data_IF_396265131337
#
_entry.id   IF_396265131337
#
_cell.length_a   1.000
_cell.length_b   1.000
_cell.length_c   1.000
_cell.angle_alpha   90.00
_cell.angle_beta   90.00
_cell.angle_gamma   90.00
#
_symmetry.space_group_name_H-M   'P 1'
#
loop_
_entity.id
_entity.type
_entity.pdbx_description
1 polymer ?
#
# COMPACT_ATOMS: atom_id res chain seq x y z
N UNK A 1 -0.26 -21.78 20.87
CA UNK A 1 -0.29 -21.35 19.09
C UNK A 1 -1.52 -20.85 19.03
N UNK A 2 -2.92 -21.72 19.58
CA UNK A 2 -4.17 -21.48 19.01
C UNK A 2 -4.72 -19.71 19.20
N UNK A 3 -4.03 -19.21 20.20
CA UNK A 3 -4.13 -17.62 20.52
C UNK A 3 -3.22 -16.88 19.47
N UNK A 4 -1.81 -16.94 18.45
CA UNK A 4 -1.38 -16.38 18.01
C UNK A 4 -1.76 -16.19 16.56
N UNK A 5 -2.77 -17.17 16.63
CA UNK A 5 -3.77 -17.00 14.90
C UNK A 5 -4.93 -16.18 14.99
N UNK A 6 -5.82 -16.13 16.14
CA UNK A 6 -6.57 -14.81 16.05
C UNK A 6 -6.19 -13.82 16.38
N UNK A 7 -4.98 -13.11 16.81
CA UNK A 7 -4.72 -11.29 16.92
C UNK A 7 -4.43 -11.38 15.01
N UNK A 8 -3.99 -12.47 13.99
CA UNK A 8 -3.98 -12.43 12.54
C UNK A 8 -5.14 -12.14 12.12
N UNK A 9 -6.44 -12.78 12.53
CA UNK A 9 -7.48 -12.59 11.93
C UNK A 9 -7.78 -10.67 11.85
N UNK A 10 -7.37 -10.30 12.98
CA UNK A 10 -8.25 -8.95 13.03
C UNK A 10 -7.11 -7.61 12.33
N UNK A 11 -5.90 -7.98 12.25
CA UNK A 11 -5.06 -7.53 11.14
C UNK A 11 -5.63 -7.90 9.49
N UNK A 12 -6.19 -8.81 9.25
CA UNK A 12 -6.68 -9.15 7.87
C UNK A 12 -8.17 -8.34 7.34
N UNK A 13 -8.56 -8.17 8.75
CA UNK A 13 -9.68 -6.88 8.76
C UNK A 13 -9.61 -5.57 8.34
N UNK A 14 -7.93 -5.08 8.05
CA UNK A 14 -8.07 -3.54 7.86
C UNK A 14 -7.58 -3.84 6.22
N UNK A 15 -7.46 -5.09 5.92
CA UNK A 15 -6.92 -4.75 4.16
C UNK A 15 -8.16 -4.70 3.57
N UNK A 16 -9.32 -4.81 4.02
CA UNK A 16 -10.56 -4.94 3.61
C UNK A 16 -11.50 -3.87 3.54
N UNK A 17 -10.83 -2.42 4.09
CA UNK A 17 -11.23 -1.51 3.89
C UNK A 17 -12.39 -0.91 3.04
N UNK A 18 -13.54 -0.61 3.40
CA UNK A 18 -14.13 0.27 2.82
C UNK A 18 -15.36 0.58 1.92
N UNK A 19 -16.45 -0.79 1.90
CA UNK A 19 -17.30 -0.23 0.82
C UNK A 19 -18.02 0.41 1.34
N UNK A 20 -17.80 1.09 2.29
CA UNK A 20 -19.05 2.54 2.39
C UNK A 20 -18.45 3.94 2.02
N UNK A 21 -18.39 4.43 0.80
CA UNK A 21 -18.15 5.37 0.34
C UNK A 21 -19.67 5.74 0.31
N UNK A 22 -20.01 7.27 1.32
CA UNK A 22 -21.31 8.06 1.06
C UNK A 22 -22.65 6.78 0.26
N UNK A 23 -23.50 6.87 1.26
CA UNK A 23 -25.11 7.04 0.82
C UNK A 23 -25.56 8.27 1.76
N UNK A 24 -25.12 9.23 0.61
CA UNK A 24 -26.35 10.44 0.73
C UNK A 24 -27.12 10.26 -0.65
N UNK A 25 -28.52 9.41 -0.24
CA UNK A 25 -29.37 9.51 -1.39
C UNK A 25 -29.66 8.78 -2.60
N UNK A 26 -29.11 7.48 -1.95
CA UNK A 26 -28.94 6.55 -3.22
C UNK A 26 -29.98 5.23 -2.87
N UNK A 27 -30.96 5.01 -3.79
CA UNK A 27 -32.17 4.17 -3.13
C UNK A 27 -31.14 2.27 -2.94
N UNK A 28 -31.91 1.91 -2.00
CA UNK A 28 -31.26 0.45 -1.53
C UNK A 28 -30.71 -0.28 -2.74
N UNK A 29 -31.69 -0.29 -3.67
CA UNK A 29 -31.71 -1.40 -4.47
C UNK A 29 -30.37 -1.13 -5.61
N UNK A 30 -29.97 0.52 -5.47
CA UNK A 30 -28.94 1.09 -6.69
C UNK A 30 -27.68 0.45 -6.08
N UNK A 31 -27.62 0.82 -4.48
CA UNK A 31 -26.20 0.24 -3.85
C UNK A 31 -26.38 -1.16 -3.87
N UNK A 32 -27.22 -1.93 -3.91
CA UNK A 32 -26.86 -3.46 -3.73
C UNK A 32 -26.59 -4.23 -5.06
N UNK A 33 -27.20 -3.59 -5.89
CA UNK A 33 -27.11 -4.05 -7.62
C UNK A 33 -25.20 -3.17 -7.81
N UNK A 34 -24.68 -1.91 -7.50
CA UNK A 34 -23.63 -1.40 -7.46
C UNK A 34 -22.36 -2.61 -6.90
N UNK A 35 -22.67 -3.32 -5.61
CA UNK A 35 -22.15 -4.08 -5.04
C UNK A 35 -21.80 -5.40 -5.38
N UNK A 36 -22.53 -5.90 -6.08
CA UNK A 36 -23.00 -6.97 -6.94
C UNK A 36 -21.85 -6.81 -8.07
N UNK A 37 -22.13 -5.48 -9.07
CA UNK A 37 -21.37 -5.47 -9.77
C UNK A 37 -19.60 -5.54 -9.38
N UNK A 38 -19.29 -4.59 -8.28
CA UNK A 38 -17.91 -4.52 -8.02
C UNK A 38 -17.40 -5.95 -7.62
N UNK A 39 -18.47 -7.20 -6.81
CA UNK A 39 -17.90 -8.31 -6.48
C UNK A 39 -17.67 -8.98 -7.88
N UNK A 40 -18.69 -8.66 -8.94
CA UNK A 40 -18.46 -9.37 -9.86
C UNK A 40 -17.12 -8.95 -11.11
N UNK A 41 -16.77 -7.42 -10.54
CA UNK A 41 -15.56 -7.48 -11.31
C UNK A 41 -14.42 -7.88 -10.68
N UNK A 42 -14.34 -7.97 -9.00
CA UNK A 42 -12.80 -8.45 -8.50
C UNK A 42 -12.99 -9.68 -8.93
N UNK A 43 -14.20 -10.67 -8.85
CA UNK A 43 -14.10 -11.75 -9.51
C UNK A 43 -13.83 -12.41 -10.59
N UNK A 44 -13.66 -11.31 -11.77
CA UNK A 44 -13.11 -11.17 -12.69
C UNK A 44 -11.36 -10.93 -12.65
N UNK A 45 -11.01 -10.00 -11.91
CA UNK A 45 -9.43 -9.65 -12.09
C UNK A 45 -8.87 -10.81 -11.16
N UNK A 46 -9.43 -11.43 -10.10
CA UNK A 46 -8.96 -12.65 -9.28
C UNK A 46 -8.59 -13.60 -10.28
N UNK A 47 -9.33 -14.45 -10.67
CA UNK A 47 -9.52 -15.54 -11.87
C UNK A 47 -8.49 -15.20 -12.91
N UNK A 48 -8.51 -14.14 -13.54
CA UNK A 48 -7.20 -13.52 -14.55
C UNK A 48 -5.82 -13.73 -13.69
N UNK A 49 -5.78 -12.84 -12.95
CA UNK A 49 -4.40 -13.04 -11.85
C UNK A 49 -4.33 -14.52 -11.86
N UNK A 50 -5.02 -15.78 -11.09
CA UNK A 50 -4.68 -16.65 -11.21
C UNK A 50 -4.39 -17.45 -12.68
N UNK A 51 -5.02 -17.15 -13.44
CA UNK A 51 -4.32 -17.68 -14.67
C UNK A 51 -3.17 -17.47 -15.43
N UNK A 52 -2.83 -16.22 -15.32
CA UNK A 52 -1.02 -15.51 -15.43
C UNK A 52 -0.34 -16.02 -14.09
N UNK A 53 -0.66 -16.39 -12.91
CA UNK A 53 0.17 -16.88 -11.84
C UNK A 53 0.48 -18.73 -12.39
N UNK A 54 -0.24 -19.13 -12.16
CA UNK A 54 -0.68 -20.75 -13.06
C UNK A 54 0.29 -20.71 -14.41
N UNK A 55 0.23 -20.15 -15.66
CA UNK A 55 1.07 -19.76 -16.37
C UNK A 55 2.70 -19.66 -16.03
N UNK A 56 3.22 -18.44 -15.13
CA UNK A 56 4.76 -17.96 -14.40
C UNK A 56 5.05 -18.82 -14.08
N UNK A 57 3.89 -20.04 -13.02
CA UNK A 57 4.87 -20.95 -12.50
C UNK A 57 4.47 -22.33 -13.35
N UNK A 58 4.02 -22.80 -14.16
CA UNK A 58 4.07 -23.57 -15.28
C UNK A 58 5.59 -23.43 -16.08
N UNK A 59 5.93 -22.02 -15.89
CA UNK A 59 7.41 -21.75 -16.70
C UNK A 59 7.20 -21.37 -18.35
N UNK A 60 5.21 -21.22 -18.29
CA UNK A 60 5.09 -20.49 -19.74
C UNK A 60 5.05 -19.56 -19.88
N UNK A 61 6.48 -18.91 -19.40
CA UNK A 61 6.61 -17.35 -20.23
C UNK A 61 6.14 -16.81 -21.54
N UNK A 62 6.80 -17.71 -22.37
CA UNK A 62 6.18 -17.08 -23.57
C UNK A 62 4.79 -16.88 -24.49
N UNK A 63 3.71 -17.74 -23.66
CA UNK A 63 2.28 -17.55 -23.34
C UNK A 63 2.24 -16.27 -22.48
N UNK A 64 2.86 -16.04 -21.65
CA UNK A 64 2.32 -14.69 -20.81
C UNK A 64 2.76 -13.59 -21.83
N UNK A 65 3.59 -13.75 -22.60
CA UNK A 65 4.19 -12.57 -23.60
C UNK A 65 3.40 -12.88 -24.55
N UNK A 66 2.81 -13.66 -25.32
CA UNK A 66 1.28 -13.52 -26.16
C UNK A 66 -0.10 -12.85 -25.55
N UNK A 67 0.12 -12.78 -24.40
CA UNK A 67 -1.39 -12.55 -23.96
C UNK A 67 -0.87 -11.39 -23.41
N UNK A 68 0.15 -10.94 -23.16
CA UNK A 68 0.72 -9.36 -22.94
C UNK A 68 0.11 -7.94 -24.10
N UNK A 69 0.94 -8.96 -25.58
CA UNK A 69 0.69 -8.78 -27.11
C UNK A 69 -0.75 -8.35 -26.76
N UNK A 70 -1.70 -9.20 -27.06
CA UNK A 70 -3.07 -9.10 -27.46
C UNK A 70 -3.83 -8.18 -26.96
N UNK A 71 -4.11 -6.86 -27.49
CA UNK A 71 -4.40 -5.59 -27.01
C UNK A 71 -5.68 -5.18 -27.14
N UNK A 72 -6.33 -6.60 -27.33
CA UNK A 72 -7.70 -6.85 -26.92
C UNK A 72 -8.61 -6.61 -26.03
N UNK A 73 -7.93 -6.15 -24.59
CA UNK A 73 -8.12 -6.73 -23.66
C UNK A 73 -7.49 -5.87 -22.50
N UNK A 74 -7.37 -4.48 -22.35
CA UNK A 74 -6.90 -3.00 -21.49
C UNK A 74 -7.15 -3.03 -20.02
N UNK A 75 -8.22 -4.00 -20.00
CA UNK A 75 -8.74 -4.34 -18.62
C UNK A 75 -7.85 -4.88 -17.28
N UNK A 76 -6.76 -5.41 -17.92
CA UNK A 76 -6.05 -6.22 -16.98
C UNK A 76 -4.83 -6.04 -17.02
N UNK A 77 -4.44 -4.67 -17.69
CA UNK A 77 -3.17 -3.95 -18.18
C UNK A 77 -2.00 -4.25 -17.21
N UNK A 78 -2.53 -4.05 -15.63
CA UNK A 78 -1.15 -3.88 -14.63
C UNK A 78 -0.85 -5.60 -14.16
N UNK A 79 -1.68 -6.11 -14.19
CA UNK A 79 -1.60 -7.93 -14.28
C UNK A 79 -0.67 -8.12 -15.46
N UNK A 80 -0.87 -8.11 -16.64
CA UNK A 80 -0.30 -8.50 -17.97
C UNK A 80 1.05 -8.21 -17.57
N UNK A 81 1.20 -6.72 -17.41
CA UNK A 81 2.90 -5.87 -17.39
C UNK A 81 3.28 -6.44 -16.45
N UNK A 82 3.26 -6.58 -15.27
CA UNK A 82 4.13 -7.20 -14.34
C UNK A 82 4.52 -8.54 -14.27
N UNK A 83 3.57 -9.18 -15.11
CA UNK A 83 3.73 -10.52 -15.35
C UNK A 83 4.92 -10.81 -16.76
N UNK A 84 4.59 -9.98 -17.47
CA UNK A 84 5.42 -9.68 -18.43
C UNK A 84 6.62 -9.35 -18.20
N UNK A 85 7.22 -8.35 -17.82
CA UNK A 85 8.76 -8.16 -16.89
C UNK A 85 9.47 -9.22 -16.39
N UNK A 86 8.60 -9.93 -15.62
CA UNK A 86 9.28 -11.05 -14.67
C UNK A 86 9.26 -12.02 -16.42
N UNK A 87 8.58 -12.06 -17.14
CA UNK A 87 8.51 -13.66 -18.23
C UNK A 87 9.76 -13.17 -18.74
N UNK A 88 9.93 -12.14 -19.23
CA UNK A 88 11.19 -11.15 -19.88
C UNK A 88 12.17 -12.09 -19.10
N UNK A 89 12.57 -11.60 -17.83
CA UNK A 89 13.59 -11.63 -16.79
C UNK A 89 13.72 -13.15 -17.11
N UNK A 90 13.25 -13.69 -16.90
CA UNK A 90 13.03 -15.31 -16.45
C UNK A 90 13.23 -15.98 -17.65
N UNK A 91 13.21 -15.47 -19.07
CA UNK A 91 13.63 -15.99 -20.54
C UNK A 91 15.60 -15.56 -20.67
N UNK A 92 16.23 -14.60 -19.78
CA UNK A 92 17.03 -13.77 -19.83
C UNK A 92 17.24 -12.58 -20.90
N UNK A 93 15.85 -11.82 -21.07
CA UNK A 93 15.88 -11.15 -22.15
C UNK A 93 15.73 -9.80 -20.64
N UNK A 94 16.60 -9.00 -20.56
CA UNK A 94 16.68 -8.20 -19.62
C UNK A 94 16.61 -7.24 -20.02
N UNK A 95 16.96 -6.81 -21.18
CA UNK A 95 17.01 -5.63 -22.17
C UNK A 95 15.61 -5.33 -22.20
N UNK A 96 14.72 -5.78 -22.40
CA UNK A 96 13.27 -5.96 -22.51
C UNK A 96 12.12 -5.58 -21.34
N UNK A 97 12.99 -6.56 -20.14
CA UNK A 97 12.23 -6.64 -19.02
C UNK A 97 12.11 -4.78 -18.42
N UNK A 98 13.74 -4.26 -18.99
CA UNK A 98 13.87 -3.27 -18.23
C UNK A 98 13.39 -1.84 -19.32
N UNK A 99 13.25 -2.21 -20.43
CA UNK A 99 12.72 -1.52 -21.48
C UNK A 99 11.08 -0.69 -21.12
N UNK A 100 10.36 -2.38 -20.35
CA UNK A 100 9.26 -2.34 -20.15
C UNK A 100 8.93 -1.50 -18.86
N UNK A 101 9.83 -1.35 -18.18
CA UNK A 101 10.20 -0.38 -16.61
C UNK A 101 9.95 1.01 -17.40
N UNK A 102 11.12 1.04 -17.88
CA UNK A 102 11.64 2.47 -18.46
C UNK A 102 10.61 3.14 -19.38
N UNK A 103 9.77 2.57 -19.82
CA UNK A 103 8.67 3.19 -20.25
C UNK A 103 7.23 3.28 -19.79
N UNK A 104 7.33 2.92 -18.90
CA UNK A 104 6.15 3.20 -17.34
C UNK A 104 6.91 4.45 -16.36
N UNK A 105 7.76 4.20 -16.20
CA UNK A 105 8.80 5.65 -15.33
C UNK A 105 8.85 6.95 -16.53
N UNK A 106 8.81 6.27 -17.68
CA UNK A 106 9.56 7.69 -18.56
C UNK A 106 8.17 8.67 -18.48
N UNK A 107 7.23 8.22 -18.41
CA UNK A 107 5.79 9.29 -18.76
C UNK A 107 5.60 9.06 -17.46
N UNK A 108 6.02 9.17 -16.42
CA UNK A 108 6.03 10.20 -14.89
C UNK A 108 7.26 11.29 -15.00
N UNK A 109 7.97 11.44 -16.34
CA UNK A 109 9.15 12.53 -16.67
C UNK A 109 9.17 13.03 -17.47
N UNK A 110 7.73 13.75 -18.08
CA UNK A 110 7.69 14.60 -19.01
C UNK A 110 7.69 16.25 -18.07
N UNK A 111 8.68 16.72 -19.29
CA UNK A 111 9.22 18.19 -19.27
C UNK A 111 8.50 19.02 -18.00
N UNK A 112 9.05 19.41 -17.09
CA UNK A 112 8.86 19.81 -15.94
C UNK A 112 7.68 19.14 -14.89
N UNK A 113 7.64 17.38 -15.03
CA UNK A 113 6.43 17.63 -14.23
C UNK A 113 6.90 16.14 -13.91
N UNK A 114 8.09 16.09 -13.33
CA UNK A 114 8.62 14.57 -12.95
C UNK A 114 7.75 14.03 -11.27
N UNK A 115 7.66 13.35 -11.29
CA UNK A 115 6.82 12.55 -10.39
C UNK A 115 7.21 10.84 -9.68
N UNK A 116 8.08 11.20 -8.64
CA UNK A 116 8.42 9.77 -8.42
C UNK A 116 7.32 8.62 -7.45
N UNK A 117 6.49 9.45 -6.62
CA UNK A 117 5.09 8.73 -6.44
C UNK A 117 3.98 7.92 -7.24
N UNK A 118 3.93 9.21 -8.49
CA UNK A 118 3.51 8.52 -9.76
C UNK A 118 3.88 7.57 -10.08
N UNK A 119 5.28 7.68 -10.50
CA UNK A 119 6.42 6.31 -10.99
C UNK A 119 6.02 5.17 -10.29
N UNK A 120 6.25 5.09 -8.78
CA UNK A 120 5.91 4.39 -7.95
C UNK A 120 4.46 3.84 -8.22
N UNK A 121 3.74 4.14 -7.73
CA UNK A 121 1.99 3.71 -8.26
C UNK A 121 2.05 2.82 -9.05
N UNK A 122 2.64 3.52 -10.78
CA UNK A 122 2.17 2.73 -11.92
C UNK A 122 3.35 1.55 -11.86
N UNK A 123 4.03 1.41 -10.69
CA UNK A 123 5.13 0.68 -10.77
C UNK A 123 4.40 -0.78 -9.73
N UNK A 124 3.25 -0.16 -9.17
CA UNK A 124 2.76 -1.11 -7.91
C UNK A 124 1.88 -2.06 -8.42
N UNK A 125 2.39 -3.31 -8.91
CA UNK A 125 1.58 -4.41 -9.69
C UNK A 125 1.20 -5.23 -8.29
N UNK A 126 0.39 -4.74 -7.71
CA UNK A 126 0.50 -5.70 -6.45
C UNK A 126 -0.23 -6.97 -6.53
N UNK A 127 -1.01 -7.11 -7.94
CA UNK A 127 -1.95 -8.63 -8.21
C UNK A 127 -0.81 -9.25 -8.93
N UNK A 128 0.54 -9.28 -9.05
CA UNK A 128 1.38 -10.01 -10.15
C UNK A 128 2.29 -10.75 -9.20
N UNK A 129 2.41 -12.06 -9.51
CA UNK A 129 3.02 -12.98 -8.56
C UNK A 129 4.17 -12.76 -9.21
N UNK A 130 4.16 -12.36 -10.82
CA UNK A 130 5.80 -12.65 -11.83
C UNK A 130 5.73 -11.05 -10.92
N UNK A 131 6.01 -10.03 -11.01
CA UNK A 131 5.91 -8.64 -10.41
C UNK A 131 7.03 -8.89 -9.07
N UNK A 132 5.89 -9.49 -8.29
CA UNK A 132 6.77 -10.01 -6.65
C UNK A 132 8.05 -10.89 -6.90
N UNK A 133 8.32 -11.82 -7.92
CA UNK A 133 9.01 -12.82 -7.75
C UNK A 133 9.92 -11.92 -8.37
N UNK A 134 10.02 -10.63 -9.46
CA UNK A 134 11.03 -9.97 -9.85
C UNK A 134 12.01 -9.07 -8.79
N UNK A 135 10.98 -8.61 -8.27
CA UNK A 135 11.46 -7.61 -6.65
C UNK A 135 12.01 -8.35 -5.66
N UNK A 136 11.65 -10.05 -5.71
CA UNK A 136 12.24 -10.64 -4.93
C UNK A 136 13.97 -10.66 -5.16
N UNK A 137 14.09 -10.62 -6.11
CA UNK A 137 15.77 -10.37 -6.65
C UNK A 137 16.29 -8.76 -5.91
N UNK A 138 17.30 -8.79 -4.99
CA UNK A 138 17.65 -7.74 -4.78
C UNK A 138 18.41 -6.85 -5.33
N UNK A 139 18.94 -7.35 -6.51
CA UNK A 139 19.79 -6.19 -7.37
C UNK A 139 18.29 -5.44 -8.32
N UNK A 140 16.91 -6.60 -8.29
CA UNK A 140 16.00 -5.87 -9.55
C UNK A 140 15.21 -4.58 -8.24
N UNK A 141 15.41 -5.20 -7.19
CA UNK A 141 14.45 -4.41 -6.31
C UNK A 141 15.59 -2.94 -6.13
N UNK A 142 16.43 -3.11 -5.38
CA UNK A 142 17.50 -2.01 -6.08
C UNK A 142 17.49 -0.95 -7.16
N UNK A 143 17.53 -1.78 -8.35
CA UNK A 143 17.02 -0.70 -9.66
C UNK A 143 15.87 0.18 -9.82
N UNK A 144 14.48 -0.10 -9.00
CA UNK A 144 13.67 0.38 -9.24
C UNK A 144 13.58 1.41 -8.27
N UNK A 145 14.73 1.16 -6.61
CA UNK A 145 14.28 2.27 -5.75
C UNK A 145 15.59 3.46 -6.20
N UNK A 146 16.51 3.03 -7.26
CA UNK A 146 17.61 3.93 -7.53
C UNK A 146 16.64 4.99 -8.86
N UNK A 147 15.46 4.35 -9.59
CA UNK A 147 15.04 4.67 -10.40
C UNK A 147 13.71 5.90 -10.35
N UNK A 148 13.47 5.27 -8.62
CA UNK A 148 12.29 6.43 -8.31
C UNK A 148 12.99 7.36 -7.55
N UNK A 149 14.41 7.17 -6.96
CA UNK A 149 14.79 8.19 -6.50
C UNK A 149 15.58 9.64 -7.50
N UNK A 150 15.66 8.90 -8.40
CA UNK A 150 16.57 9.86 -9.23
C UNK A 150 15.32 10.39 -10.08
N UNK A 151 14.12 9.78 -9.98
CA UNK A 151 12.55 10.81 -10.34
C UNK A 151 12.94 11.66 -9.35
N UNK A 152 13.21 11.77 -8.17
CA UNK A 152 12.74 12.30 -7.18
C UNK A 152 13.65 13.33 -6.81
N UNK A 153 14.45 13.47 -7.45
CA UNK A 153 15.69 14.23 -7.68
C UNK A 153 15.45 15.33 -8.17
N UNK A 154 14.66 14.89 -9.20
CA UNK A 154 13.74 16.24 -10.71
C UNK A 154 12.87 17.04 -9.78
N UNK A 155 12.20 16.47 -8.77
CA UNK A 155 11.16 17.38 -7.94
C UNK A 155 11.12 18.79 -7.66
N UNK A 156 12.46 19.50 -7.44
CA UNK A 156 12.51 20.62 -6.84
C UNK A 156 11.89 20.36 -5.29
N UNK A 157 11.84 20.03 -4.75
CA UNK A 157 11.44 19.41 -3.20
C UNK A 157 12.92 20.49 -2.49
N UNK A 158 12.03 21.03 -1.18
CA UNK A 158 12.22 22.25 -0.42
C UNK A 158 13.47 21.46 0.39
N UNK A 159 13.10 19.88 0.64
CA UNK A 159 13.84 18.87 1.62
C UNK A 159 13.67 17.31 0.77
N UNK A 160 14.52 17.38 -0.28
CA UNK A 160 14.37 16.03 -1.12
C UNK A 160 15.04 15.08 -0.46
N UNK A 161 15.62 15.08 0.55
CA UNK A 161 16.81 14.02 1.55
C UNK A 161 15.73 13.60 2.45
N UNK A 162 14.85 14.00 2.56
CA UNK A 162 14.05 13.63 3.79
C UNK A 162 12.74 13.00 3.33
N UNK A 163 12.13 13.98 1.75
CA UNK A 163 11.43 13.19 1.03
C UNK A 163 11.85 11.44 0.51
N UNK A 164 13.13 11.36 -0.26
CA UNK A 164 13.35 10.56 -0.09
C UNK A 164 13.70 9.20 0.88
N UNK A 165 13.98 9.75 1.80
CA UNK A 165 13.97 8.72 3.13
C UNK A 165 12.48 8.01 2.96
N UNK A 166 11.13 9.19 3.07
CA UNK A 166 9.78 8.79 3.28
C UNK A 166 9.59 7.90 2.00
N UNK A 167 10.20 8.74 1.19
CA UNK A 167 9.69 7.46 0.10
C UNK A 167 10.13 6.00 -0.15
N UNK A 168 11.23 5.66 0.44
CA UNK A 168 12.34 4.40 0.35
C UNK A 168 10.95 3.72 1.40
N UNK A 169 11.20 4.37 2.72
CA UNK A 169 10.03 3.80 4.03
C UNK A 169 8.82 2.96 3.35
N UNK A 170 8.01 4.06 2.71
CA UNK A 170 6.99 3.59 2.25
C UNK A 170 7.02 2.84 1.44
N UNK A 171 7.82 2.53 0.54
CA UNK A 171 8.09 1.59 -0.98
C UNK A 171 8.58 0.07 0.04
N UNK A 172 8.77 0.13 0.95
CA UNK A 172 9.76 -0.68 2.00
C UNK A 172 8.56 -1.48 2.63
N UNK A 173 7.84 -0.77 3.19
CA UNK A 173 6.23 -0.83 4.10
C UNK A 173 5.39 -1.39 2.71
N UNK A 174 5.17 -1.03 2.12
CA UNK A 174 4.24 -1.77 1.30
C UNK A 174 4.57 -3.29 0.58
N UNK A 175 6.02 -3.02 -0.05
CA UNK A 175 6.91 -4.67 -0.50
C UNK A 175 6.50 -5.52 0.15
N UNK A 176 6.76 -5.54 1.68
CA UNK A 176 6.52 -6.29 2.98
C UNK A 176 5.24 -6.61 2.97
N UNK A 177 4.00 -5.74 3.31
CA UNK A 177 3.13 -6.19 3.38
C UNK A 177 2.22 -6.61 2.06
N UNK A 178 2.72 -6.50 1.07
CA UNK A 178 2.29 -7.12 -0.28
C UNK A 178 2.93 -8.70 -0.04
N UNK A 179 3.96 -9.01 0.13
CA UNK A 179 4.08 -10.32 0.26
C UNK A 179 3.71 -10.91 1.52
N UNK A 180 3.39 -10.36 2.54
CA UNK A 180 3.00 -10.98 3.60
C UNK A 180 1.21 -11.10 3.56
N UNK A 181 0.43 -10.79 1.88
CA UNK A 181 -0.85 -10.89 1.89
C UNK A 181 -1.12 -11.98 0.60
N UNK A 182 -0.06 -12.12 0.29
CA UNK A 182 0.60 -13.00 -1.10
C UNK A 182 0.66 -14.40 0.01
N UNK A 183 1.04 -14.46 0.84
CA UNK A 183 1.19 -15.60 1.91
C UNK A 183 -0.30 -16.08 2.57
N UNK A 184 -0.62 -15.04 2.48
CA UNK A 184 -2.38 -15.08 3.83
C UNK A 184 -3.35 -15.74 2.55
N UNK A 185 -3.33 -15.08 1.23
CA UNK A 185 -4.28 -15.55 0.32
C UNK A 185 -4.04 -17.05 0.24
N UNK A 186 -2.18 -17.43 0.23
CA UNK A 186 -2.70 -19.29 0.24
C UNK A 186 -2.51 -19.77 1.36
N UNK A 187 -2.82 -19.51 2.89
CA UNK A 187 -3.49 -19.96 3.87
C UNK A 187 -5.29 -19.86 3.41
N UNK A 188 -5.48 -18.91 3.10
CA UNK A 188 -6.56 -18.49 3.18
C UNK A 188 -7.63 -19.42 2.41
N UNK A 189 -6.90 -20.01 1.12
CA UNK A 189 -7.29 -20.42 -0.37
C UNK A 189 -8.26 -19.63 -0.85
N UNK A 190 -8.44 -18.25 -0.83
CA UNK A 190 -8.58 -17.10 -1.77
C UNK A 190 -7.75 -16.72 -3.01
N UNK A 191 -6.77 -17.33 -3.25
CA UNK A 191 -6.19 -17.28 -4.13
C UNK A 191 -5.17 -18.42 -4.50
N UNK A 192 -5.18 -19.24 -5.17
CA UNK A 192 -4.18 -20.29 -5.41
C UNK A 192 -2.58 -20.07 -6.26
N UNK A 193 -1.68 -19.10 -4.91
CA UNK A 193 -0.20 -18.64 -5.40
C UNK A 193 0.38 -20.21 -5.65
N UNK A 194 0.96 -20.58 -6.44
CA UNK A 194 1.56 -21.61 -6.68
C UNK A 194 2.90 -21.23 -6.00
N UNK A 195 3.25 -22.93 -4.96
CA UNK A 195 3.98 -23.49 -4.17
C UNK A 195 5.32 -22.98 -4.54
N UNK A 196 5.73 -22.01 -5.51
CA UNK A 196 7.28 -21.65 -6.29
C UNK A 196 7.50 -20.26 -5.19
N UNK A 197 6.95 -19.99 -4.35
CA UNK A 197 7.02 -18.94 -3.15
C UNK A 197 7.11 -19.91 -1.46
N UNK A 198 8.40 -20.10 -1.54
CA UNK A 198 8.33 -20.39 0.07
C UNK A 198 8.64 -18.85 0.83
N UNK A 199 7.50 -17.97 0.67
CA UNK A 199 7.95 -16.88 1.27
C UNK A 199 8.28 -16.79 2.61
N UNK A 200 9.49 -16.35 3.14
CA UNK A 200 9.89 -15.92 3.98
C UNK A 200 9.37 -15.35 4.79
N UNK A 201 8.15 -15.21 5.43
CA UNK A 201 7.07 -14.68 6.35
C UNK A 201 7.75 -14.13 7.56
N UNK A 202 8.80 -14.82 8.00
CA UNK A 202 9.86 -13.90 9.06
C UNK A 202 11.05 -13.21 8.52
N UNK A 203 11.51 -13.18 7.32
CA UNK A 203 11.99 -11.92 6.73
C UNK A 203 11.45 -11.15 6.16
N UNK A 204 10.19 -11.15 5.83
CA UNK A 204 9.35 -9.96 5.62
C UNK A 204 8.57 -8.98 7.01
N UNK A 205 8.30 -9.34 7.73
CA UNK A 205 7.92 -9.27 9.17
C UNK A 205 9.40 -8.58 9.97
N UNK A 206 10.39 -8.96 9.77
CA UNK A 206 11.41 -8.53 10.00
C UNK A 206 11.89 -6.92 9.71
N UNK A 207 11.65 -7.28 8.29
CA UNK A 207 11.88 -6.00 7.22
C UNK A 207 10.67 -4.76 7.55
N UNK A 208 9.43 -5.43 8.13
CA UNK A 208 8.31 -4.18 8.17
C UNK A 208 9.04 -3.47 9.64
N UNK A 209 9.50 -4.63 10.52
CA UNK A 209 9.92 -3.63 11.72
C UNK A 209 11.07 -2.79 12.02
N UNK A 210 11.53 -3.08 10.71
CA UNK A 210 12.81 -2.22 10.78
C UNK A 210 12.82 -0.77 9.63
N UNK A 211 11.48 -0.93 9.14
CA UNK A 211 11.06 0.13 8.59
C UNK A 211 10.01 1.08 9.99
N UNK A 212 9.53 0.27 10.18
CA UNK A 212 8.84 1.15 11.70
C UNK A 212 10.25 1.57 12.51
N UNK A 213 10.87 1.06 13.03
CA UNK A 213 12.30 1.50 13.48
C UNK A 213 13.01 2.77 12.90
N UNK A 214 13.03 2.64 11.46
CA UNK A 214 13.66 3.50 10.68
C UNK A 214 12.54 5.08 10.80
N UNK A 215 11.58 4.84 10.85
CA UNK A 215 10.02 6.01 11.02
C UNK A 215 10.31 6.11 12.24
N UNK A 216 10.59 5.62 13.40
CA UNK A 216 10.99 5.89 14.54
C UNK A 216 11.80 6.77 14.49
N UNK A 217 13.08 6.33 14.15
CA UNK A 217 14.52 7.41 14.47
C UNK A 217 14.06 8.70 14.17
N UNK A 218 13.39 8.83 12.67
CA UNK A 218 13.59 9.75 11.63
C UNK A 218 13.09 10.85 12.41
N UNK A 219 11.92 10.61 13.42
CA UNK A 219 11.08 11.49 13.69
C UNK A 219 11.47 11.92 15.47
N UNK A 220 12.15 11.15 15.94
CA UNK A 220 12.83 11.18 17.25
C UNK A 220 14.17 12.18 17.32
N UNK A 221 14.90 11.64 16.08
CA UNK A 221 15.88 12.99 15.81
C UNK A 221 15.27 14.50 15.38
N UNK A 222 14.23 14.41 14.45
CA UNK A 222 13.50 15.82 13.99
C UNK A 222 12.99 16.38 14.98
N UNK A 223 12.21 15.52 15.86
CA UNK A 223 11.04 15.91 17.40
C UNK A 223 9.98 16.78 16.63
N UNK A 224 9.64 16.39 14.99
CA UNK A 224 8.70 16.75 14.53
C UNK A 224 8.06 15.96 12.99
N UNK A 225 6.82 16.32 12.80
CA UNK A 225 6.30 15.93 11.95
C UNK A 225 6.68 17.17 10.25
N UNK A 226 7.05 16.90 9.61
CA UNK A 226 7.56 17.70 8.09
C UNK A 226 5.64 17.40 7.06
N UNK A 227 5.95 19.11 6.98
CA UNK A 227 4.72 19.44 6.23
C UNK A 227 4.80 19.12 4.13
N UNK A 228 3.61 19.45 3.73
CA UNK A 228 3.68 19.11 2.51
C UNK A 228 4.61 20.48 1.59
N UNK A 229 4.94 21.22 2.39
CA UNK A 229 5.57 22.67 1.39
C UNK A 229 7.39 21.94 1.56
N UNK A 230 7.22 21.02 2.78
CA UNK A 230 9.00 20.82 2.67
C UNK A 230 9.32 19.60 1.99
N UNK A 231 8.67 19.13 2.04
CA UNK A 231 8.53 17.49 1.49
C UNK A 231 7.82 16.56 0.68
N UNK A 232 6.97 17.84 0.12
CA UNK A 232 6.19 17.63 -0.97
C UNK A 232 4.75 16.48 -0.47
N UNK A 233 3.57 17.12 -1.04
CA UNK A 233 1.98 16.59 -0.79
C UNK A 233 2.50 15.08 -0.60
N UNK A 234 2.86 14.02 -1.84
CA UNK A 234 2.42 13.30 -1.51
C UNK A 234 3.30 11.95 -0.33
N UNK A 235 4.45 12.65 0.33
CA UNK A 235 5.50 12.37 1.15
C UNK A 235 5.07 12.75 2.66
N UNK A 236 4.61 14.24 2.49
CA UNK A 236 3.92 13.74 4.09
C UNK A 236 2.41 12.87 4.13
N UNK A 237 1.97 12.96 3.07
CA UNK A 237 0.95 11.70 3.50
C UNK A 237 1.11 10.59 3.45
N UNK A 238 2.25 10.10 2.85
CA UNK A 238 3.19 8.67 3.12
C UNK A 238 3.61 8.73 4.46
N UNK A 239 4.21 9.81 5.08
CA UNK A 239 4.28 9.87 6.20
C UNK A 239 3.51 9.61 7.47
N UNK A 240 2.32 10.42 7.29
CA UNK A 240 1.04 9.85 7.76
C UNK A 240 0.64 8.23 8.29
N UNK A 241 0.98 7.74 6.81
CA UNK A 241 0.44 6.44 6.63
C UNK A 241 1.41 4.94 7.32
N UNK A 242 2.95 6.10 7.29
CA UNK A 242 3.84 4.98 8.26
C UNK A 242 3.35 4.82 9.15
N UNK A 243 3.09 5.60 10.23
CA UNK A 243 3.07 6.04 11.59
C UNK A 243 1.46 5.10 11.82
N UNK A 244 0.52 5.22 11.22
CA UNK A 244 -0.87 4.15 11.75
C UNK A 244 -0.75 3.07 11.43
N UNK A 245 0.38 2.35 10.79
CA UNK A 245 0.99 0.89 10.93
C UNK A 245 1.87 1.00 12.34
N UNK A 246 2.15 1.40 12.95
CA UNK A 246 2.76 1.66 14.05
C UNK A 246 2.08 0.46 15.14
N UNK A 247 2.22 -0.68 15.49
CA UNK A 247 1.73 -1.40 16.50
C UNK A 247 2.14 -1.38 17.72
N UNK A 248 3.10 -0.59 18.48
CA UNK A 248 3.83 -0.51 19.35
C UNK A 248 3.07 1.53 20.00
N UNK A 249 2.47 0.89 20.98
CA UNK A 249 1.65 1.97 22.01
C UNK A 249 2.26 2.95 22.70
N UNK A 250 3.69 2.63 22.55
CA UNK A 250 4.40 4.00 23.25
C UNK A 250 5.13 4.86 22.43
N UNK A 251 5.54 3.96 21.02
CA UNK A 251 5.21 5.09 20.25
C UNK A 251 4.25 5.58 19.00
N UNK A 252 3.24 5.01 19.49
CA UNK A 252 1.98 6.05 18.65
C UNK A 252 1.64 6.41 19.86
N UNK A 253 1.72 6.60 21.57
CA UNK A 253 1.53 8.09 22.33
C UNK A 253 2.73 9.04 21.78
N UNK A 254 3.65 8.48 21.29
CA UNK A 254 5.13 9.66 20.75
C UNK A 254 4.33 10.15 19.46
N UNK A 255 3.97 9.63 18.79
CA UNK A 255 3.82 9.99 17.69
C UNK A 255 2.37 11.19 17.46
N UNK A 256 1.48 10.69 18.54
CA UNK A 256 0.39 11.37 18.62
C UNK A 256 0.45 13.10 19.47
N UNK A 257 1.57 12.90 19.92
CA UNK A 257 1.93 14.13 20.43
C UNK A 257 2.39 14.82 19.15
N UNK A 258 3.32 14.05 18.22
CA UNK A 258 4.18 15.35 17.04
C UNK A 258 2.90 15.37 16.09
N UNK A 259 1.92 14.81 16.37
CA UNK A 259 0.30 15.06 14.96
C UNK A 259 -0.05 16.16 15.85
N UNK A 260 -0.24 16.16 17.32
CA UNK A 260 -0.79 17.07 17.96
C UNK A 260 -0.11 18.67 17.71
N UNK A 261 1.29 18.51 18.04
CA UNK A 261 1.88 19.77 17.47
C UNK A 261 2.16 19.78 15.90
N UNK A 262 1.94 19.32 15.11
CA UNK A 262 1.91 19.69 13.79
C UNK A 262 0.68 20.30 13.30
N UNK A 263 -0.24 19.73 13.91
CA UNK A 263 -1.42 20.66 14.11
C UNK A 263 -1.50 22.15 14.58
N UNK A 264 -1.01 22.41 16.04
CA UNK A 264 -1.21 23.31 16.08
C UNK A 264 0.12 24.64 15.12
N UNK A 265 1.03 24.00 14.65
CA UNK A 265 2.09 24.56 13.54
C UNK A 265 1.78 24.54 12.52
N UNK A 266 0.53 24.06 11.74
CA UNK A 266 -0.10 24.32 10.78
C UNK A 266 0.46 23.12 9.59
N UNK A 267 1.40 21.86 10.14
CA UNK A 267 1.87 21.29 9.01
C UNK A 267 0.72 20.48 8.98
N UNK A 268 -0.04 19.75 10.14
CA UNK A 268 -0.73 18.58 9.71
C UNK A 268 -2.09 19.16 10.03
N UNK A 269 -3.18 18.68 9.46
CA UNK A 269 -5.02 18.88 9.99
C UNK A 269 -5.10 18.04 11.04
N UNK A 270 -6.20 18.90 11.58
CA UNK A 270 -6.95 18.36 13.10
C UNK A 270 -7.77 16.88 12.58
N UNK A 271 -8.18 16.76 11.26
CA UNK A 271 -8.96 15.66 10.73
C UNK A 271 -7.60 14.42 11.05
N UNK A 272 -6.40 14.55 10.92
CA UNK A 272 -5.29 13.87 11.24
C UNK A 272 -4.88 13.59 12.70
N UNK A 273 -5.60 13.87 13.37
CA UNK A 273 -5.52 13.63 15.06
C UNK A 273 -6.30 12.84 15.17
N UNK A 274 -7.66 12.96 14.64
CA UNK A 274 -9.10 12.01 14.29
C UNK A 274 -9.08 10.49 13.67
N UNK A 275 -8.48 10.68 12.84
CA UNK A 275 -8.09 9.52 11.64
C UNK A 275 -7.12 8.37 12.72
N UNK A 276 -5.79 9.16 13.68
CA UNK A 276 -4.62 8.34 14.36
C UNK A 276 -4.87 8.14 15.62
N UNK A 277 -6.19 8.82 16.14
CA UNK A 277 -6.58 7.99 17.69
C UNK A 277 -7.54 6.66 17.30
N UNK A 278 -8.67 6.99 16.33
CA UNK A 278 -9.44 6.05 15.73
C UNK A 278 -8.82 4.52 15.38
N UNK A 279 -7.68 5.03 14.42
CA UNK A 279 -7.27 3.34 14.34
C UNK A 279 -5.94 3.30 15.54
N UNK A 280 -5.72 3.85 16.18
CA UNK A 280 -4.76 3.61 17.65
C UNK A 280 -6.40 2.62 18.48
N UNK A 281 -7.28 3.29 18.22
CA UNK A 281 -8.16 2.30 19.14
C UNK A 281 -8.58 1.24 18.42
N UNK A 282 -8.67 1.17 16.86
CA UNK A 282 -9.15 -0.20 16.69
C UNK A 282 -8.02 -1.19 17.11
N UNK A 283 -7.04 -1.11 16.58
CA UNK A 283 -6.03 -1.92 17.39
C UNK A 283 -5.76 -2.41 18.25
N UNK A 284 -5.89 -1.49 19.54
CA UNK A 284 -6.53 -1.88 20.71
C UNK A 284 -6.99 -3.06 20.74
N UNK A 285 -8.75 -2.67 20.16
CA UNK A 285 -9.64 -3.49 20.26
C UNK A 285 -9.50 -5.25 20.07
N UNK A 286 -8.49 -5.44 19.21
CA UNK A 286 -7.86 -6.45 19.18
C UNK A 286 -9.12 -7.48 17.95
N UNK A 287 -8.88 -8.38 18.02
CA UNK A 287 -10.07 -9.70 17.51
C UNK A 287 -11.34 -9.94 18.29
N UNK A 288 -10.99 -9.93 19.00
CA UNK A 288 -11.92 -9.67 20.15
C UNK A 288 -13.16 -9.13 20.81
N UNK A 289 -12.65 -7.23 20.61
CA UNK A 289 -13.13 -6.07 20.78
C UNK A 289 -13.62 -5.82 19.55
N UNK A 290 -12.99 -6.01 18.42
CA UNK A 290 -13.82 -5.69 16.78
C UNK A 290 -15.35 -5.43 16.76
N UNK A 291 -16.02 -6.27 17.08
CA UNK A 291 -17.55 -6.21 16.86
C UNK A 291 -17.81 -4.99 17.38
N UNK A 292 -17.70 -4.84 18.33
CA UNK A 292 -17.88 -4.17 19.21
C UNK A 292 -17.34 -2.28 18.95
N UNK A 293 -16.14 -2.41 18.55
CA UNK A 293 -15.40 -0.76 18.49
C UNK A 293 -16.21 -0.53 16.82
N UNK A 294 -16.90 -1.74 15.91
CA UNK A 294 -17.07 -1.10 14.91
C UNK A 294 -18.63 -0.92 15.09
N UNK A 295 -19.13 -1.28 15.95
CA UNK A 295 -20.56 -1.37 16.36
C UNK A 295 -20.81 0.58 16.91
N UNK A 296 -20.04 0.79 17.41
CA UNK A 296 -19.15 1.92 18.27
C UNK A 296 -18.85 2.94 17.89
N UNK A 297 -18.27 3.01 15.93
CA UNK A 297 -17.56 3.87 15.56
C UNK A 297 -18.48 5.20 15.02
N UNK A 298 -19.30 5.18 14.91
CA UNK A 298 -19.97 6.09 14.61
C UNK A 298 -20.06 7.48 15.54
N UNK A 299 -20.77 6.87 16.80
CA UNK A 299 -20.91 7.94 17.90
C UNK A 299 -19.26 8.27 18.37
N UNK A 300 -17.97 6.91 18.17
CA UNK A 300 -16.88 7.80 18.61
C UNK A 300 -16.27 8.85 17.73
N UNK A 301 -16.48 8.43 16.01
CA UNK A 301 -16.49 9.58 15.32
C UNK A 301 -16.88 11.00 15.64
N UNK A 302 -18.25 10.87 15.91
CA UNK A 302 -18.97 12.53 16.39
C UNK A 302 -18.46 12.79 17.51
N UNK A 303 -17.92 12.39 18.75
CA UNK A 303 -16.90 12.57 19.56
C UNK A 303 -15.96 13.38 19.63
N UNK A 304 -15.26 12.15 18.48
CA UNK A 304 -13.55 13.16 18.43
C UNK A 304 -13.67 14.51 17.78
N UNK A 305 -15.07 14.24 16.58
CA UNK A 305 -15.25 15.45 15.80
C UNK A 305 -15.49 17.08 16.79
N UNK A 306 -16.12 16.79 17.39
CA UNK A 306 -16.84 18.09 18.69
C UNK A 306 -15.60 17.71 19.29
N UNK A 307 -14.79 16.72 19.88
CA UNK A 307 -13.43 17.51 20.83
C UNK A 307 -12.35 17.78 19.95
N UNK A 308 -12.49 17.95 18.66
CA UNK A 308 -11.11 18.58 17.93
C UNK A 308 -11.67 19.83 17.11
N UNK A 309 -13.23 19.94 17.20
CA UNK A 309 -13.77 21.43 16.55
C UNK A 309 -13.24 20.70 14.57
N UNK A 310 -13.52 19.74 14.06
CA UNK A 310 -13.20 19.41 12.68
C UNK A 310 -14.82 19.25 12.12
N UNK A 311 -15.28 20.48 11.12
CA UNK A 311 -16.00 20.49 9.89
C UNK A 311 -15.95 19.82 9.04
N UNK A 312 -17.10 19.09 8.47
CA UNK A 312 -16.87 18.16 7.50
C UNK A 312 -15.86 16.99 7.15
N UNK A 313 -15.91 16.09 8.34
CA UNK A 313 -15.22 15.51 8.69
C UNK A 313 -15.76 14.30 8.06
N UNK A 314 -14.33 13.61 6.63
CA UNK A 314 -14.67 12.03 6.27
C UNK A 314 -13.50 11.82 7.10
N UNK A 315 -14.14 10.11 7.32
CA UNK A 315 -13.22 9.14 7.85
C UNK A 315 -12.57 8.78 6.53
N UNK A 316 -11.21 8.87 6.62
CA UNK A 316 -10.59 7.97 5.89
C UNK A 316 -9.76 6.62 6.17
N UNK A 317 -9.87 6.10 6.13
CA UNK A 317 -9.86 4.41 6.43
C UNK A 317 -8.17 4.04 6.04
N UNK A 318 -7.61 4.84 5.66
CA UNK A 318 -6.11 5.09 4.94
C UNK A 318 -5.60 3.26 5.18
#
# INVERSE_FOLDING_TARGET
MKRFIMVIIAMFLCFQSFGMIHMSDISDNDAEKREQEMKAKYLRIDSFANFMDSLFANKHYRKILDIYYDTTNTKFRDIKTGNAIAAYYMLGDTLRSDSIISSIVNCCNKKGKANASEAYWKLQFNNSVGWVYYLNNPYNKSKIDTLLCNILKLQELKNAKISEKILLMYVNDQYCRNQTDIYYWNISGTRRVPRLFEIDSIRYLKMQKQTADDVFKLLQESKRIYGKEEIGTDYAFYLLFLLIHEDDMTRRDYYLKLIKEGVKTGVCTKSNIINFILRTEYIQAGPEGLEKYTKGLDARIAELVKEYDVQNYSFNSW
#
